data_IF_853277990177
#
_entry.id   IF_853277990177
#
_cell.length_a   1.000
_cell.length_b   1.000
_cell.length_c   1.000
_cell.angle_alpha   90.00
_cell.angle_beta   90.00
_cell.angle_gamma   90.00
#
_symmetry.space_group_name_H-M   'P 1'
#
loop_
_entity.id
_entity.type
_entity.pdbx_description
1 polymer ?
#
# COMPACT_ATOMS: atom_id res chain seq x y z
N UNK A 1 -6.01 -27.59 -1.68
CA UNK A 1 -5.92 -26.44 -0.14
C UNK A 1 -6.15 -28.17 0.40
N UNK A 2 -4.38 -28.39 0.95
CA UNK A 2 -4.46 -29.81 1.46
C UNK A 2 -4.61 -29.89 2.70
N UNK A 3 -4.37 -31.16 3.24
CA UNK A 3 -4.49 -31.92 4.64
C UNK A 3 -3.73 -31.30 5.77
N UNK A 4 -2.38 -30.39 5.20
CA UNK A 4 -1.16 -29.76 5.58
C UNK A 4 -1.89 -29.15 6.02
N UNK A 5 -2.52 -28.01 5.94
CA UNK A 5 -2.94 -26.37 6.34
C UNK A 5 -3.60 -26.59 7.21
N UNK A 6 -4.85 -27.67 7.49
CA UNK A 6 -5.40 -27.96 8.59
C UNK A 6 -4.64 -28.47 9.77
N UNK A 7 -4.46 -29.34 9.31
CA UNK A 7 -3.35 -30.19 10.89
C UNK A 7 -2.61 -28.63 11.52
N UNK A 8 -1.83 -28.04 10.49
CA UNK A 8 -1.36 -27.20 10.79
C UNK A 8 -1.80 -26.16 11.75
N UNK A 9 -3.12 -25.02 11.51
CA UNK A 9 -3.77 -24.82 12.11
C UNK A 9 -4.02 -25.33 13.42
N UNK A 10 -4.19 -26.48 13.62
CA UNK A 10 -4.70 -27.33 15.00
C UNK A 10 -3.84 -27.02 15.70
N UNK A 11 -2.69 -27.56 15.22
CA UNK A 11 -1.35 -27.50 15.91
C UNK A 11 -1.22 -25.79 16.62
N UNK A 12 -1.36 -25.05 15.83
CA UNK A 12 -1.75 -23.13 16.45
C UNK A 12 -1.90 -23.38 17.64
N UNK A 13 -2.62 -24.37 18.53
CA UNK A 13 -3.48 -24.13 19.88
C UNK A 13 -2.57 -24.60 20.97
N UNK A 14 -1.58 -25.30 19.96
CA UNK A 14 -0.71 -26.14 20.98
C UNK A 14 0.58 -25.14 22.37
N UNK A 15 0.36 -25.56 23.18
CA UNK A 15 1.29 -24.49 23.99
C UNK A 15 3.03 -24.67 24.21
N UNK A 16 3.50 -25.72 23.76
CA UNK A 16 4.83 -26.36 23.64
C UNK A 16 5.17 -25.38 22.54
N UNK A 17 6.30 -24.65 23.17
CA UNK A 17 6.46 -23.19 22.51
C UNK A 17 7.64 -23.93 20.73
N UNK A 18 8.19 -25.33 21.17
CA UNK A 18 8.77 -25.81 19.65
C UNK A 18 7.97 -26.43 19.29
N UNK A 19 6.88 -26.76 19.50
CA UNK A 19 5.96 -26.89 17.83
C UNK A 19 5.23 -25.45 17.97
N UNK A 20 4.97 -24.50 18.24
CA UNK A 20 4.44 -23.26 17.66
C UNK A 20 5.31 -22.99 17.00
N UNK A 21 6.73 -22.62 17.05
CA UNK A 21 8.05 -22.45 16.36
C UNK A 21 8.33 -23.00 14.90
N UNK A 22 7.90 -24.95 15.26
CA UNK A 22 7.69 -25.51 13.87
C UNK A 22 6.80 -25.09 12.88
N UNK A 23 5.36 -24.97 13.69
CA UNK A 23 4.09 -24.53 12.68
C UNK A 23 4.45 -23.42 12.38
N UNK A 24 4.46 -22.34 13.22
CA UNK A 24 5.12 -20.94 12.49
C UNK A 24 5.44 -20.68 11.38
N UNK A 25 7.09 -21.01 11.53
CA UNK A 25 7.93 -21.35 10.16
C UNK A 25 7.87 -22.27 8.82
N UNK A 26 6.68 -23.03 9.05
CA UNK A 26 6.55 -23.65 7.74
C UNK A 26 5.08 -23.58 7.46
N UNK A 27 4.23 -22.52 8.23
CA UNK A 27 3.00 -21.94 7.62
C UNK A 27 3.27 -20.38 7.11
N UNK A 28 4.65 -19.74 7.72
CA UNK A 28 5.41 -18.57 6.99
C UNK A 28 6.10 -19.25 5.66
N UNK A 29 6.38 -20.14 5.46
CA UNK A 29 7.27 -21.26 4.17
C UNK A 29 6.31 -21.15 2.96
N UNK A 30 4.71 -21.64 3.57
CA UNK A 30 3.63 -21.40 2.62
C UNK A 30 3.50 -20.76 2.36
N UNK A 31 3.48 -19.46 2.87
CA UNK A 31 3.34 -18.30 2.56
C UNK A 31 1.71 -17.37 2.94
N UNK A 32 1.32 -16.66 2.28
CA UNK A 32 0.37 -16.07 2.68
C UNK A 32 -0.71 -17.08 2.75
N UNK A 33 -1.15 -17.74 1.69
CA UNK A 33 -2.55 -18.68 1.24
C UNK A 33 -2.75 -19.39 2.07
N UNK A 34 -1.84 -19.94 2.89
CA UNK A 34 -1.79 -20.75 4.21
C UNK A 34 -2.40 -20.04 5.27
N UNK A 35 -1.70 -19.01 5.41
CA UNK A 35 -2.03 -17.77 6.86
C UNK A 35 -3.77 -17.45 6.16
N UNK A 36 -3.78 -16.95 5.16
CA UNK A 36 -5.38 -16.44 4.88
C UNK A 36 -6.41 -17.64 4.83
N UNK A 37 -6.06 -19.06 4.75
CA UNK A 37 -6.78 -20.05 4.64
C UNK A 37 -7.05 -20.27 6.13
N UNK A 38 -6.11 -20.12 6.86
CA UNK A 38 -6.05 -20.69 8.64
C UNK A 38 -7.01 -19.24 8.82
N UNK A 39 -7.20 -17.96 8.68
CA UNK A 39 -7.89 -16.70 9.24
C UNK A 39 -9.59 -16.94 8.80
N UNK A 40 -9.89 -17.50 7.09
CA UNK A 40 -11.22 -17.74 6.96
C UNK A 40 -11.21 -18.99 7.08
N UNK A 41 -11.09 -19.96 7.94
CA UNK A 41 -11.48 -21.19 8.84
C UNK A 41 -11.19 -21.40 9.80
N UNK A 42 -10.62 -20.20 10.27
CA UNK A 42 -10.63 -20.63 12.30
C UNK A 42 -12.01 -20.91 12.90
N UNK A 43 -13.14 -20.50 12.90
CA UNK A 43 -14.19 -20.64 13.49
C UNK A 43 -14.60 -22.29 13.45
N UNK A 44 -14.28 -22.55 11.91
CA UNK A 44 -14.62 -24.18 11.61
C UNK A 44 -13.46 -25.05 12.54
N UNK A 45 -12.67 -24.35 12.50
CA UNK A 45 -11.48 -26.02 12.91
C UNK A 45 -10.90 -25.45 14.42
N UNK A 46 -11.34 -24.12 14.52
CA UNK A 46 -10.51 -24.20 16.02
C UNK A 46 -11.19 -23.67 17.22
N UNK A 47 -11.61 -24.77 18.08
CA UNK A 47 -12.61 -24.39 19.24
C UNK A 47 -12.45 -23.62 19.82
N UNK A 48 -13.45 -22.39 20.73
CA UNK A 48 -13.63 -21.29 20.86
C UNK A 48 -12.61 -20.85 21.91
N UNK A 49 -12.17 -21.63 23.27
CA UNK A 49 -11.10 -21.15 23.99
C UNK A 49 -9.90 -20.74 23.17
N UNK A 50 -9.28 -21.07 22.53
CA UNK A 50 -8.17 -21.00 21.24
C UNK A 50 -8.24 -20.61 20.40
N UNK A 51 -9.34 -19.86 19.80
CA UNK A 51 -9.49 -18.74 18.97
C UNK A 51 -8.86 -17.75 18.57
N UNK A 52 -8.90 -16.99 19.85
CA UNK A 52 -8.63 -15.34 19.94
C UNK A 52 -6.80 -15.87 19.90
N UNK A 53 -6.24 -16.80 20.52
CA UNK A 53 -4.84 -16.94 20.28
C UNK A 53 -4.26 -17.02 18.99
N UNK A 54 -5.13 -18.31 18.30
CA UNK A 54 -4.57 -18.66 17.16
C UNK A 54 -5.13 -17.50 16.13
N UNK A 55 -5.78 -16.91 16.36
CA UNK A 55 -6.20 -15.41 15.10
C UNK A 55 -4.97 -14.42 15.63
N UNK A 56 -4.84 -14.29 16.46
CA UNK A 56 -3.36 -13.16 16.85
C UNK A 56 -2.28 -13.74 16.25
N UNK A 57 -1.74 -15.13 16.81
CA UNK A 57 -1.17 -15.87 15.76
C UNK A 57 -0.90 -15.80 14.26
N UNK A 58 -1.98 -15.61 13.76
CA UNK A 58 -2.45 -15.71 12.16
C UNK A 58 -2.44 -14.41 12.01
N UNK A 59 -2.26 -13.18 12.66
CA UNK A 59 -2.41 -12.29 12.10
C UNK A 59 -0.92 -11.72 12.02
N UNK A 60 -0.16 -11.89 13.16
CA UNK A 60 1.45 -11.50 13.12
C UNK A 60 2.01 -12.55 11.97
N UNK A 61 1.73 -13.70 11.59
CA UNK A 61 2.45 -14.28 10.56
C UNK A 61 1.86 -13.84 9.36
N UNK A 62 0.57 -12.72 9.37
CA UNK A 62 -0.10 -12.23 7.90
C UNK A 62 1.32 -11.14 7.73
N UNK A 63 1.44 -10.42 8.92
CA UNK A 63 2.08 -9.18 8.95
C UNK A 63 3.37 -9.52 8.27
N UNK A 64 4.01 -10.27 8.82
CA UNK A 64 5.20 -10.69 8.28
C UNK A 64 5.37 -11.22 7.12
N UNK A 65 4.37 -12.25 6.09
CA UNK A 65 3.91 -12.36 4.93
C UNK A 65 4.24 -11.40 4.34
N UNK A 66 2.94 -10.22 4.51
CA UNK A 66 3.02 -9.19 3.93
C UNK A 66 4.29 -8.48 3.73
N UNK A 67 5.08 -8.18 4.50
CA UNK A 67 7.04 -7.69 4.32
C UNK A 67 7.57 -8.66 3.58
N UNK A 68 7.25 -10.13 3.59
CA UNK A 68 8.45 -10.83 2.91
C UNK A 68 7.53 -10.48 1.37
N UNK A 69 6.84 -10.37 0.87
CA UNK A 69 5.78 -10.30 -0.27
C UNK A 69 6.63 -8.80 -0.67
N UNK A 70 6.13 -7.75 -0.42
CA UNK A 70 7.10 -6.64 -0.63
C UNK A 70 8.62 -6.31 -1.08
N UNK A 71 9.70 -7.12 0.07
CA UNK A 71 11.11 -7.67 -0.33
C UNK A 71 10.90 -9.00 -1.92
N UNK A 72 10.34 -9.40 -2.29
CA UNK A 72 10.31 -10.77 -3.19
C UNK A 72 9.77 -9.66 -4.61
N UNK A 73 8.76 -8.74 -4.30
CA UNK A 73 8.60 -7.50 -5.52
C UNK A 73 9.54 -6.74 -5.54
N UNK A 74 10.31 -6.35 -4.96
CA UNK A 74 11.84 -5.39 -4.95
C UNK A 74 12.65 -6.17 -5.51
N UNK A 75 12.50 -7.60 -5.37
CA UNK A 75 13.94 -8.58 -6.11
C UNK A 75 13.60 -8.85 -7.50
N UNK A 76 11.89 -8.41 -8.14
CA UNK A 76 11.74 -8.43 -9.76
C UNK A 76 12.37 -7.26 -10.37
N UNK A 77 12.52 -6.28 -9.88
CA UNK A 77 12.91 -5.17 -10.64
C UNK A 77 12.42 -3.96 -10.08
N UNK A 78 12.21 -2.85 -10.43
CA UNK A 78 11.94 -1.02 -10.41
C UNK A 78 10.64 -0.87 -11.16
N UNK A 79 10.37 -1.84 -12.01
CA UNK A 79 8.37 -1.82 -12.40
C UNK A 79 8.32 -3.14 -11.83
N UNK A 80 7.00 -3.07 -11.26
CA UNK A 80 6.05 -3.92 -10.76
C UNK A 80 4.46 -3.36 -10.81
N UNK A 81 3.84 -4.46 -10.10
CA UNK A 81 2.25 -4.03 -10.39
C UNK A 81 2.05 -3.63 -8.99
N UNK A 82 2.15 -2.13 -9.14
CA UNK A 82 2.05 -1.19 -7.28
C UNK A 82 0.69 -1.68 -6.88
N UNK A 83 -0.09 -1.82 -7.53
CA UNK A 83 -1.57 -2.48 -6.67
C UNK A 83 -0.85 -3.51 -5.50
N UNK A 84 -0.10 -4.57 -5.68
CA UNK A 84 0.14 -5.45 -5.11
C UNK A 84 0.84 -5.32 -4.07
N UNK A 85 1.91 -4.46 -4.37
CA UNK A 85 3.02 -3.77 -3.26
C UNK A 85 1.86 -2.94 -2.04
N UNK A 86 0.96 -1.93 -2.59
CA UNK A 86 0.48 -1.31 -1.27
C UNK A 86 -0.49 -2.60 -1.09
N UNK A 87 -1.59 -3.14 -1.20
CA UNK A 87 -2.13 -3.94 -0.73
C UNK A 87 -1.07 -4.68 0.24
N UNK A 88 -0.07 -5.30 -0.04
CA UNK A 88 0.85 -6.24 1.01
C UNK A 88 1.58 -5.20 2.42
N UNK A 89 1.45 -3.91 1.98
CA UNK A 89 1.52 -3.07 2.89
C UNK A 89 0.66 -2.58 3.63
N UNK A 90 -0.52 -2.39 2.94
CA UNK A 90 -2.07 -2.16 3.73
C UNK A 90 -2.24 -3.28 4.94
N UNK A 91 -1.64 -4.90 4.26
CA UNK A 91 -2.43 -5.97 4.94
C UNK A 91 -0.98 -5.89 6.94
N UNK A 92 -0.21 -5.20 6.74
CA UNK A 92 0.37 -5.90 8.23
C UNK A 92 -0.52 -4.83 8.88
N UNK A 93 -1.33 -4.18 8.79
CA UNK A 93 -2.33 -3.01 9.49
C UNK A 93 -3.84 -3.52 9.45
N UNK A 94 -3.93 -4.29 8.30
CA UNK A 94 -5.64 -4.99 7.82
C UNK A 94 -5.11 -6.54 7.45
N UNK A 95 -4.92 -7.12 8.36
CA UNK A 95 -4.26 -8.74 8.63
C UNK A 95 -5.56 -9.90 8.08
N UNK A 96 -6.53 -9.03 8.18
CA UNK A 96 -7.83 -10.33 7.56
C UNK A 96 -8.11 -9.69 6.30
N UNK A 97 -7.63 -8.50 5.15
CA UNK A 97 -8.25 -7.71 4.19
C UNK A 97 -7.39 -8.70 3.12
N UNK A 98 -8.56 -9.62 2.20
CA UNK A 98 -8.01 -10.32 1.21
C UNK A 98 -7.55 -9.56 0.11
N UNK A 99 -6.82 -10.29 -1.17
CA UNK A 99 -7.00 -9.50 -2.50
C UNK A 99 -8.22 -9.00 -3.40
N UNK A 100 -8.95 -9.99 -3.10
CA UNK A 100 -10.44 -9.30 -3.80
C UNK A 100 -11.44 -8.06 -3.19
N UNK A 101 -11.28 -8.03 -2.34
CA UNK A 101 -11.25 -6.70 -1.14
C UNK A 101 -10.87 -5.68 -1.54
N UNK A 102 -9.08 -5.62 -1.25
CA UNK A 102 -8.69 -4.41 -1.40
C UNK A 102 -8.66 -3.94 -2.93
N UNK A 103 -8.67 -5.08 -4.06
CA UNK A 103 -8.78 -5.01 -5.60
C UNK A 103 -10.36 -3.73 -5.65
N UNK A 104 -11.42 -4.96 -5.13
CA UNK A 104 -12.98 -4.21 -5.25
C UNK A 104 -12.62 -2.26 -4.36
N UNK A 105 -12.16 -1.85 -3.53
CA UNK A 105 -12.07 -0.66 -3.14
C UNK A 105 -11.45 0.38 -4.45
N UNK A 106 -10.72 -0.10 -5.25
CA UNK A 106 -10.55 0.75 -6.36
C UNK A 106 -10.27 0.49 -7.79
N UNK A 107 -11.17 -0.90 -8.01
CA UNK A 107 -11.50 -1.32 -9.58
C UNK A 107 -12.82 -0.37 -10.19
N UNK A 108 -13.46 0.18 -9.58
CA UNK A 108 -14.37 1.27 -10.45
C UNK A 108 -13.65 3.12 -10.78
N UNK A 109 -12.96 3.38 -9.87
CA UNK A 109 -12.46 4.63 -10.59
C UNK A 109 -11.10 4.19 -11.27
N UNK A 110 -10.45 3.08 -11.01
CA UNK A 110 -9.23 2.35 -12.06
C UNK A 110 -9.86 2.19 -13.54
N UNK A 111 -10.57 1.27 -13.23
CA UNK A 111 -11.80 1.05 -14.30
C UNK A 111 -12.07 1.77 -15.63
N UNK A 112 -12.98 2.87 -14.96
CA UNK A 112 -13.32 4.55 -15.20
C UNK A 112 -12.29 5.53 -15.86
N UNK A 113 -11.19 5.61 -15.37
CA UNK A 113 -10.12 6.19 -15.90
C UNK A 113 -9.33 5.30 -17.21
N UNK A 114 -9.02 4.21 -16.67
CA UNK A 114 -8.53 3.61 -18.17
C UNK A 114 -9.30 3.66 -19.46
N UNK A 115 -10.76 3.95 -18.68
CA UNK A 115 -11.85 3.95 -19.96
C UNK A 115 -11.58 4.91 -20.94
N UNK A 116 -11.51 5.95 -20.21
CA UNK A 116 -11.17 7.65 -20.35
C UNK A 116 -9.63 7.62 -21.27
N UNK A 117 -9.38 7.23 -21.02
CA UNK A 117 -7.58 7.24 -21.18
C UNK A 117 -7.32 7.11 -22.68
N UNK A 118 -6.64 7.55 -23.69
CA UNK A 118 -6.29 7.68 -24.90
C UNK A 118 -4.98 7.70 -25.20
N UNK A 119 -4.18 6.88 -26.12
CA UNK A 119 -3.09 6.79 -26.31
C UNK A 119 -2.63 8.21 -27.23
N UNK A 120 -3.75 8.56 -27.95
CA UNK A 120 -3.91 9.83 -28.47
C UNK A 120 -3.48 11.18 -27.64
N UNK A 121 -3.69 10.97 -26.37
CA UNK A 121 -3.91 12.06 -25.16
C UNK A 121 -2.25 12.61 -25.17
N UNK A 122 -2.15 13.76 -24.79
CA UNK A 122 -0.98 14.21 -24.48
C UNK A 122 -0.88 13.81 -22.64
N UNK A 123 0.55 14.18 -22.48
CA UNK A 123 0.66 13.88 -20.43
C UNK A 123 -0.03 14.64 -20.13
N UNK A 124 -0.57 16.05 -20.37
CA UNK A 124 -1.25 17.27 -19.70
C UNK A 124 -2.58 16.69 -19.68
N UNK A 125 -3.30 15.90 -21.05
CA UNK A 125 -4.73 15.91 -21.10
C UNK A 125 -5.05 14.15 -19.88
N UNK A 126 -4.06 13.49 -19.91
CA UNK A 126 -4.25 12.05 -19.34
C UNK A 126 -3.83 12.44 -17.49
N UNK A 127 -3.22 13.78 -17.17
CA UNK A 127 -3.55 14.02 -15.98
C UNK A 127 -4.72 14.84 -15.41
N UNK A 128 -5.06 15.98 -16.36
CA UNK A 128 -6.26 16.54 -16.40
C UNK A 128 -7.99 15.54 -16.09
N UNK A 129 -7.38 14.09 -16.59
CA UNK A 129 -8.80 13.09 -16.95
C UNK A 129 -8.23 12.65 -15.14
N UNK A 130 -7.18 12.27 -14.94
CA UNK A 130 -6.85 11.69 -13.59
C UNK A 130 -7.38 12.76 -12.69
N UNK A 131 -7.38 13.79 -12.35
CA UNK A 131 -7.28 14.71 -11.63
C UNK A 131 -9.14 14.82 -12.02
N UNK A 132 -9.94 14.57 -12.60
CA UNK A 132 -11.47 14.59 -12.75
C UNK A 132 -11.95 13.21 -12.15
N UNK A 133 -11.32 11.78 -12.68
CA UNK A 133 -11.80 11.04 -12.10
C UNK A 133 -11.49 11.36 -10.30
N UNK A 134 -10.48 11.58 -10.18
CA UNK A 134 -10.26 11.79 -8.49
C UNK A 134 -11.54 12.72 -8.17
N UNK A 135 -11.11 13.78 -8.34
CA UNK A 135 -11.54 14.81 -7.71
C UNK A 135 -12.73 15.31 -7.63
N UNK A 136 -13.64 14.76 -8.79
CA UNK A 136 -14.57 15.18 -9.63
C UNK A 136 -15.98 14.73 -10.19
N UNK A 137 -15.28 13.51 -10.57
CA UNK A 137 -15.93 12.43 -11.07
C UNK A 137 -16.52 11.23 -9.37
N UNK A 138 -15.60 10.95 -8.58
CA UNK A 138 -15.15 10.40 -7.35
C UNK A 138 -15.57 11.10 -6.18
N UNK A 139 -15.11 12.28 -6.35
CA UNK A 139 -15.36 13.59 -5.44
C UNK A 139 -14.41 13.59 -4.04
N UNK A 140 -13.38 12.73 -4.23
CA UNK A 140 -12.17 12.81 -3.22
C UNK A 140 -11.59 14.19 -2.70
N UNK A 141 -11.66 14.51 -1.62
CA UNK A 141 -11.47 15.33 -0.80
C UNK A 141 -10.51 15.39 0.44
N UNK A 142 -9.69 16.50 0.42
CA UNK A 142 -8.60 16.90 1.67
C UNK A 142 -9.51 17.20 2.37
N UNK A 143 -9.03 16.62 3.84
CA UNK A 143 -9.59 17.26 5.07
C UNK A 143 -9.09 18.61 5.84
N UNK A 144 -10.04 18.93 6.79
CA UNK A 144 -9.50 20.25 7.19
C UNK A 144 -8.46 20.26 8.06
N UNK A 145 -8.55 19.11 8.57
CA UNK A 145 -7.19 18.89 9.74
C UNK A 145 -6.02 18.48 8.63
N UNK A 146 -5.86 18.43 7.31
CA UNK A 146 -4.87 17.90 6.31
C UNK A 146 -3.80 19.07 6.39
N UNK A 147 -3.94 20.40 6.83
CA UNK A 147 -3.55 22.08 6.79
C UNK A 147 -2.63 21.81 8.32
N UNK A 148 -3.24 21.39 9.55
CA UNK A 148 -2.75 21.53 10.54
C UNK A 148 -1.54 20.31 11.29
N UNK A 149 -1.43 19.45 10.05
CA UNK A 149 -0.48 19.11 9.66
C UNK A 149 -0.73 17.27 11.36
N UNK A 150 -1.79 16.51 11.34
CA UNK A 150 -1.90 15.54 11.87
C UNK A 150 -2.96 14.61 10.48
N UNK A 151 -2.44 13.99 9.62
CA UNK A 151 -2.86 12.69 9.15
C UNK A 151 -3.40 12.30 9.86
N UNK A 152 -5.18 12.04 9.82
CA UNK A 152 -5.54 10.93 10.23
C UNK A 152 -6.19 9.95 9.42
N UNK A 153 -5.78 9.81 7.96
CA UNK A 153 -6.27 8.45 7.50
C UNK A 153 -5.21 8.33 6.22
N UNK A 154 -4.73 6.94 6.13
CA UNK A 154 -3.26 6.81 5.65
C UNK A 154 -3.56 5.43 5.17
N UNK A 155 -4.52 4.45 5.35
CA UNK A 155 -5.38 3.36 4.83
C UNK A 155 -5.59 3.26 3.37
N UNK A 156 -4.87 3.13 2.30
CA UNK A 156 -6.23 2.70 0.87
C UNK A 156 -7.65 2.99 1.11
N UNK A 157 -7.65 1.96 1.75
CA UNK A 157 -9.35 1.45 1.50
C UNK A 157 -10.13 2.14 2.55
N UNK A 158 -9.84 2.70 4.18
CA UNK A 158 -10.45 3.35 4.47
C UNK A 158 -11.04 4.98 3.57
N UNK A 159 -9.94 5.67 2.71
CA UNK A 159 -9.71 6.43 2.09
C UNK A 159 -10.82 6.50 0.38
N UNK A 160 -10.55 5.50 0.54
CA UNK A 160 -11.62 4.77 -0.91
C UNK A 160 -13.28 4.98 -0.56
N UNK A 161 -13.30 4.45 0.74
CA UNK A 161 -14.66 3.90 1.38
C UNK A 161 -14.91 5.76 2.21
N UNK A 162 -14.21 6.35 2.81
CA UNK A 162 -14.58 7.54 2.74
C UNK A 162 -14.71 8.77 1.95
N UNK A 163 -14.07 8.85 0.98
CA UNK A 163 -13.42 9.85 0.01
C UNK A 163 -12.99 11.30 0.92
N UNK A 164 -12.05 11.41 1.92
CA UNK A 164 -12.02 12.29 2.44
C UNK A 164 -10.40 12.06 2.96
N UNK A 165 -9.28 12.43 3.07
CA UNK A 165 -7.59 12.49 3.76
C UNK A 165 -7.17 13.20 3.88
N UNK A 166 -6.03 13.24 4.41
CA UNK A 166 -5.00 14.33 4.40
C UNK A 166 -4.27 14.25 3.28
N UNK A 167 -3.28 15.16 2.54
CA UNK A 167 -2.68 15.12 1.57
C UNK A 167 -1.62 13.33 1.33
N UNK A 168 -1.16 13.53 2.27
CA UNK A 168 -0.26 12.04 2.16
C UNK A 168 -1.48 10.71 1.79
N UNK A 169 -2.35 10.66 2.27
CA UNK A 169 -3.38 10.15 1.74
C UNK A 169 -4.21 9.93 0.74
N UNK A 170 -4.77 11.18 0.30
CA UNK A 170 -5.36 11.37 -1.16
C UNK A 170 -3.97 11.21 -2.26
N UNK A 171 -2.87 11.36 -2.18
CA UNK A 171 -1.64 11.16 -2.80
C UNK A 171 -1.64 9.58 -2.85
N UNK A 172 -2.07 8.94 -1.52
CA UNK A 172 -2.02 7.49 -2.07
C UNK A 172 -2.86 6.81 -3.25
N UNK A 173 -3.90 7.28 -2.80
CA UNK A 173 -4.85 7.16 -3.53
C UNK A 173 -4.57 7.59 -5.42
N UNK A 174 -4.27 8.67 -5.73
CA UNK A 174 -3.78 9.49 -6.79
C UNK A 174 -2.57 8.30 -7.39
N UNK A 175 -1.36 7.69 -6.85
CA UNK A 175 -0.63 7.22 -7.84
C UNK A 175 -1.35 5.69 -7.33
N UNK A 176 -1.92 5.15 -6.79
CA UNK A 176 -2.51 3.81 -6.90
C UNK A 176 -3.49 3.73 -8.30
N UNK A 177 -4.26 4.92 -8.76
CA UNK A 177 -5.01 4.94 -10.05
C UNK A 177 -4.02 5.35 -11.15
N UNK A 178 -3.00 6.40 -10.97
CA UNK A 178 -2.33 6.13 -11.82
C UNK A 178 -1.09 5.11 -12.38
N UNK A 179 -0.80 4.50 -11.31
CA UNK A 179 -0.01 3.03 -11.96
C UNK A 179 -0.58 2.40 -12.58
N UNK A 180 -1.87 1.70 -11.83
CA UNK A 180 -2.74 1.37 -12.87
C UNK A 180 -3.45 1.57 -13.81
N UNK A 181 -3.09 2.79 -14.17
CA UNK A 181 -3.55 3.14 -15.53
C UNK A 181 -2.24 3.15 -16.39
N UNK A 182 -1.41 2.81 -16.13
CA UNK A 182 0.38 3.06 -16.76
C UNK A 182 0.80 4.39 -16.96
N UNK A 183 0.10 5.54 -15.94
CA UNK A 183 0.83 7.03 -16.20
C UNK A 183 2.24 6.81 -15.11
N UNK A 184 2.94 7.27 -15.77
CA UNK A 184 3.87 7.76 -14.89
C UNK A 184 4.29 8.76 -14.07
N UNK A 185 3.80 8.88 -13.20
CA UNK A 185 3.72 9.19 -12.14
C UNK A 185 3.55 8.94 -10.74
N UNK A 186 4.71 9.66 -10.24
CA UNK A 186 5.20 9.24 -8.97
C UNK A 186 6.21 10.42 -7.77
N UNK A 187 6.24 10.66 -6.77
CA UNK A 187 6.51 11.05 -6.05
C UNK A 187 8.04 11.42 -6.67
N UNK A 188 8.68 13.36 -5.89
CA UNK A 188 9.76 13.36 -6.22
C UNK A 188 10.26 13.85 -4.89
N UNK A 189 11.62 13.43 -4.21
CA UNK A 189 11.56 13.84 -2.56
C UNK A 189 12.51 14.98 -2.97
N UNK A 190 12.15 15.78 -2.23
CA UNK A 190 13.64 17.39 -2.27
C UNK A 190 14.37 16.45 -1.22
N UNK A 191 15.54 17.55 -1.65
CA UNK A 191 16.66 17.52 -0.04
C UNK A 191 15.76 18.07 1.21
N UNK A 192 14.78 18.47 1.09
CA UNK A 192 14.01 19.14 2.24
C UNK A 192 13.06 17.88 2.91
N UNK A 193 12.39 18.35 3.93
CA UNK A 193 11.26 17.27 4.20
C UNK A 193 9.84 17.14 3.23
N UNK A 194 9.19 16.20 2.80
CA UNK A 194 8.16 16.48 2.14
C UNK A 194 8.31 15.60 0.71
N UNK A 195 7.78 15.75 0.05
CA UNK A 195 7.41 15.20 -1.83
C UNK A 195 6.81 15.95 -2.55
N UNK A 196 6.89 15.79 -3.99
CA UNK A 196 6.27 16.10 -4.69
C UNK A 196 4.97 15.02 -5.43
N UNK A 197 4.14 15.07 -6.07
CA UNK A 197 3.90 14.27 -7.09
C UNK A 197 3.91 14.84 -8.36
N UNK A 198 4.52 14.01 -9.65
CA UNK A 198 5.36 14.48 -10.88
C UNK A 198 5.26 13.22 -11.70
N UNK A 199 4.79 14.19 -12.83
CA UNK A 199 4.69 13.09 -14.32
C UNK A 199 6.38 13.01 -14.59
N UNK A 200 6.33 11.82 -15.17
CA UNK A 200 8.24 11.43 -15.27
C UNK A 200 8.14 11.03 -16.47
N UNK A 201 9.02 11.72 -17.64
CA UNK A 201 9.15 11.50 -18.90
C UNK A 201 10.92 11.81 -19.18
N UNK A 202 11.60 10.58 -19.63
CA UNK A 202 13.27 10.29 -19.87
C UNK A 202 14.02 10.71 -18.45
N UNK A 203 13.67 10.43 -17.89
CA UNK A 203 14.30 10.43 -16.14
C UNK A 203 14.05 11.70 -16.00
N UNK A 204 13.15 12.90 -16.07
CA UNK A 204 12.66 14.08 -16.07
C UNK A 204 11.69 14.23 -15.00
N UNK A 205 11.27 15.30 -14.68
CA UNK A 205 9.83 15.74 -14.03
C UNK A 205 9.71 16.70 -15.39
N UNK A 206 8.31 16.05 -16.23
CA UNK A 206 7.92 17.00 -16.99
C UNK A 206 6.94 18.29 -16.66
N UNK A 207 6.33 17.95 -15.58
CA UNK A 207 5.56 18.83 -14.83
C UNK A 207 5.13 18.14 -13.35
N UNK A 208 4.47 19.21 -12.23
CA UNK A 208 4.39 18.71 -11.08
C UNK A 208 2.61 18.41 -10.75
N UNK A 209 2.22 18.30 -10.15
CA UNK A 209 1.11 18.49 -9.81
C UNK A 209 0.75 18.99 -8.21
N UNK A 210 -0.47 19.91 -7.74
CA UNK A 210 -0.67 20.41 -6.90
C UNK A 210 -1.63 19.78 -6.14
N UNK A 211 -1.51 18.91 -5.11
CA UNK A 211 -2.67 18.02 -4.55
C UNK A 211 -3.05 18.96 -3.92
N UNK A 212 -2.51 19.63 -3.11
CA UNK A 212 -3.70 20.84 -1.81
C UNK A 212 -4.81 21.99 -2.87
N UNK A 213 -4.46 21.96 -4.61
CA UNK A 213 -5.27 22.38 -5.43
C UNK A 213 -6.07 21.44 -6.96
N UNK A 214 -6.49 20.33 -6.18
CA UNK A 214 -7.27 19.08 -6.83
C UNK A 214 -6.38 18.42 -7.85
N UNK A 215 -5.20 18.40 -7.66
CA UNK A 215 -3.87 18.06 -8.62
C UNK A 215 -3.67 19.33 -9.78
N UNK A 216 -3.87 20.18 -9.55
CA UNK A 216 -3.54 21.60 -10.45
C UNK A 216 -2.24 21.45 -11.10
N UNK A 217 -2.00 21.39 -12.37
CA UNK A 217 -0.70 21.13 -13.04
C UNK A 217 0.19 22.68 -12.47
N UNK A 218 1.87 22.52 -12.52
CA UNK A 218 2.43 23.38 -11.59
C UNK A 218 3.53 22.86 -12.49
N UNK A 219 4.74 23.71 -12.43
CA UNK A 219 6.05 23.77 -13.45
C UNK A 219 6.51 22.72 -12.58
N UNK A 220 7.97 21.92 -13.42
CA UNK A 220 8.74 20.73 -13.06
C UNK A 220 9.65 21.21 -11.94
N UNK A 221 9.31 20.00 -11.31
CA UNK A 221 10.67 20.37 -9.81
C UNK A 221 12.09 20.08 -10.79
N UNK A 222 13.11 21.11 -10.31
CA UNK A 222 14.23 20.59 -11.11
C UNK A 222 15.21 19.74 -10.45
N UNK A 223 15.96 18.78 -11.04
CA UNK A 223 16.24 17.67 -10.48
C UNK A 223 17.58 17.98 -9.83
N UNK A 224 17.83 19.27 -9.43
CA UNK A 224 18.98 19.59 -8.39
C UNK A 224 18.66 19.96 -7.15
N UNK A 225 16.94 19.61 -7.42
CA UNK A 225 16.64 19.89 -5.73
C UNK A 225 15.92 18.51 -4.95
N UNK A 226 15.96 17.72 -5.87
CA UNK A 226 15.54 16.08 -5.52
C UNK A 226 16.60 15.88 -4.60
N UNK A 227 16.47 14.59 -3.88
CA UNK A 227 17.06 13.50 -3.31
C UNK A 227 18.09 12.35 -4.63
N UNK A 228 18.75 12.86 -4.86
CA UNK A 228 19.33 12.50 -6.71
C UNK A 228 19.75 10.26 -6.03
N UNK A 229 18.47 9.59 -5.96
CA UNK A 229 18.77 8.18 -5.88
C UNK A 229 18.29 7.64 -7.07
N UNK A 230 18.56 6.26 -7.30
CA UNK A 230 18.61 5.62 -8.89
C UNK A 230 17.37 5.13 -8.41
N UNK A 231 16.71 5.30 -7.93
CA UNK A 231 15.13 5.04 -7.54
C UNK A 231 13.75 5.70 -7.96
N UNK A 232 14.04 7.08 -8.11
CA UNK A 232 13.88 8.55 -8.17
C UNK A 232 12.98 8.36 -9.47
N UNK A 233 11.40 8.00 -9.94
CA UNK A 233 10.33 7.74 -10.68
C UNK A 233 9.95 6.60 -10.98
N UNK A 234 10.45 5.88 -10.26
CA UNK A 234 10.08 4.05 -10.31
C UNK A 234 9.24 3.78 -9.28
N UNK A 235 8.00 2.82 -9.21
CA UNK A 235 7.09 2.13 -8.31
C UNK A 235 7.92 2.27 -6.81
N UNK A 236 8.60 2.00 -6.99
CA UNK A 236 9.50 1.32 -5.38
C UNK A 236 9.30 3.08 -4.52
N UNK A 237 8.96 3.84 -5.20
CA UNK A 237 9.63 5.63 -4.56
C UNK A 237 7.43 5.83 -4.35
N UNK A 238 7.05 4.75 -4.63
CA UNK A 238 5.36 5.16 -4.75
C UNK A 238 5.55 3.83 -2.76
N UNK A 239 5.73 3.03 -3.09
CA UNK A 239 6.33 2.40 -2.00
C UNK A 239 6.68 2.66 -0.81
N UNK A 240 7.37 3.38 -1.02
CA UNK A 240 8.29 4.21 0.15
C UNK A 240 7.74 5.29 0.80
N UNK A 241 6.83 5.72 0.14
CA UNK A 241 6.07 6.88 0.66
C UNK A 241 4.77 6.35 1.58
N UNK A 242 4.41 5.33 1.15
CA UNK A 242 2.72 4.65 1.47
C UNK A 242 3.40 3.75 2.99
N UNK A 243 4.69 3.54 3.12
CA UNK A 243 5.19 2.57 4.03
C UNK A 243 5.77 3.33 5.01
N UNK A 244 6.29 5.09 4.65
CA UNK A 244 6.70 5.52 5.88
C UNK A 244 5.37 6.27 6.26
N UNK A 245 4.49 6.65 5.42
CA UNK A 245 3.01 7.06 5.91
C UNK A 245 2.23 5.65 6.59
N UNK A 246 2.20 4.41 6.65
CA UNK A 246 1.65 3.62 7.54
C UNK A 246 2.44 3.84 8.76
N UNK A 247 3.60 3.59 9.01
CA UNK A 247 4.55 3.77 9.83
C UNK A 247 3.81 4.93 10.88
N UNK A 248 4.37 6.30 10.41
CA UNK A 248 3.50 7.51 11.20
C UNK A 248 2.36 7.32 11.23
N UNK A 249 1.56 7.45 10.81
CA UNK A 249 -0.01 8.19 10.37
C UNK A 249 -1.03 7.09 10.42
N UNK A 250 -0.57 5.87 10.71
CA UNK A 250 -1.46 4.30 10.63
C UNK A 250 -1.89 4.15 11.74
N UNK A 251 -2.97 3.14 11.48
CA UNK A 251 -3.96 3.32 12.86
C UNK A 251 -3.28 2.72 14.40
N UNK A 252 -3.13 3.92 15.18
CA UNK A 252 -2.68 3.38 16.61
C UNK A 252 -3.29 2.86 17.67
N UNK A 253 -3.28 2.50 18.56
CA UNK A 253 -1.17 1.65 18.59
C UNK A 253 -0.95 0.76 17.83
N UNK A 254 -0.15 0.44 17.18
CA UNK A 254 0.66 -0.16 16.71
C UNK A 254 1.20 -0.92 17.41
N UNK A 255 1.18 -2.39 17.02
CA UNK A 255 1.85 -3.66 17.43
C UNK A 255 3.63 -3.36 17.88
N UNK A 256 4.41 -4.10 18.71
CA UNK A 256 5.63 -3.83 18.44
C UNK A 256 6.36 -4.54 17.34
N UNK A 257 5.52 -5.60 17.41
CA UNK A 257 5.64 -6.04 15.54
C UNK A 257 5.23 -5.60 14.14
N UNK A 258 3.84 -5.05 14.22
CA UNK A 258 3.77 -4.40 13.12
C UNK A 258 4.78 -2.73 12.90
N UNK A 259 4.80 -2.07 13.93
CA UNK A 259 5.73 -0.88 14.18
C UNK A 259 7.16 -1.50 13.66
N UNK A 260 7.97 -2.63 14.00
CA UNK A 260 8.96 -3.34 13.79
C UNK A 260 9.21 -4.14 11.75
N UNK A 261 7.66 -4.13 11.64
CA UNK A 261 7.56 -4.99 10.29
C UNK A 261 7.81 -3.70 9.44
N UNK A 262 7.07 -2.50 9.57
CA UNK A 262 7.30 -1.46 8.65
C UNK A 262 8.50 -0.85 8.93
N UNK A 263 8.87 -0.43 10.30
CA UNK A 263 10.53 0.01 9.83
C UNK A 263 11.39 -1.04 8.59
N UNK A 264 11.45 -2.46 9.09
CA UNK A 264 11.92 -2.95 7.74
C UNK A 264 11.21 -2.56 7.06
N UNK A 265 10.24 -2.69 6.44
CA UNK A 265 9.62 -2.37 4.44
C UNK A 265 10.36 -0.73 4.43
N UNK A 266 10.44 0.06 4.99
CA UNK A 266 10.65 1.33 5.01
C UNK A 266 12.11 1.42 4.35
N UNK A 267 12.92 0.14 5.31
CA UNK A 267 14.43 -0.24 5.36
C UNK A 267 14.88 -0.28 3.91
N UNK A 268 13.86 -1.70 3.58
CA UNK A 268 13.98 -1.80 2.09
C UNK A 268 13.91 -1.08 0.92
N UNK A 269 13.00 -0.28 1.27
CA UNK A 269 12.54 0.54 0.60
C UNK A 269 13.91 2.11 0.42
N UNK A 270 14.24 2.18 1.03
CA UNK A 270 14.89 3.58 1.09
C UNK A 270 15.38 3.70 -0.66
N UNK A 271 15.00 5.37 -0.75
CA UNK A 271 15.94 6.04 -1.46
C UNK A 271 17.52 6.35 -1.54
#
# INVERSE_FOLDING_TARGET
MSRETESLLELLQDSDPVTQEKVRARLEELGWNAVYYGLQNLERVIPLPARRQVRRRLHDMSSVCAVNEVQTLLGEGDFFFVPEGLYSLTRVLLPEMSPAEFHDCYAAPAGDLVCELRDTMTAVEKVEMLNYIVFDRYGFKLSDDGWDGYETDVLIPEIMAGRRAGVVGITSVYFLLASYAGLPVYPVFPKEPGYYVAWFEGGRTLFSMDMGNKGRIAEPIPRRSWLDTDFMGTDRTILYLYATALRRFGRKPLTQLQASLLDRAVDSLRL
#
